data_IF_318881862311
#
_entry.id   IF_318881862311
#
_cell.length_a   1.000
_cell.length_b   1.000
_cell.length_c   1.000
_cell.angle_alpha   90.00
_cell.angle_beta   90.00
_cell.angle_gamma   90.00
#
_symmetry.space_group_name_H-M   'P 1'
#
loop_
_entity.id
_entity.type
_entity.pdbx_description
1 polymer ?
#
# COMPACT_ATOMS: atom_id res chain seq x y z
N UNK A 1 -29.40 -24.49 32.85
CA UNK A 1 -28.05 -23.90 32.27
C UNK A 1 -28.41 -23.51 30.75
N UNK A 2 -28.82 -22.57 30.58
CA UNK A 2 -28.72 -22.42 29.32
C UNK A 2 -27.41 -22.95 28.71
N UNK A 3 -27.93 -23.52 27.00
CA UNK A 3 -26.74 -23.61 26.25
C UNK A 3 -26.15 -22.35 26.30
N UNK A 4 -24.41 -22.12 25.62
CA UNK A 4 -24.13 -20.56 25.63
C UNK A 4 -24.95 -20.58 24.12
N UNK A 5 -24.83 -19.22 24.00
CA UNK A 5 -25.33 -18.56 22.53
C UNK A 5 -24.59 -18.99 21.53
N UNK A 6 -25.52 -19.89 20.54
CA UNK A 6 -24.88 -20.56 19.07
C UNK A 6 -24.43 -18.92 18.34
N UNK A 7 -23.03 -19.00 17.72
CA UNK A 7 -22.54 -18.25 17.11
C UNK A 7 -23.35 -18.51 15.86
N UNK A 8 -23.83 -16.74 15.16
CA UNK A 8 -24.24 -16.56 14.39
C UNK A 8 -23.75 -17.24 12.86
N UNK A 9 -24.58 -17.87 11.74
CA UNK A 9 -24.09 -18.83 11.17
C UNK A 9 -24.52 -18.02 9.67
N UNK A 10 -23.58 -17.02 9.27
CA UNK A 10 -23.61 -16.25 8.42
C UNK A 10 -23.80 -16.63 6.54
N UNK A 11 -23.37 -18.32 6.41
CA UNK A 11 -23.53 -18.58 5.50
C UNK A 11 -24.32 -19.90 5.71
N UNK A 12 -24.80 -20.00 6.76
CA UNK A 12 -26.48 -21.24 6.64
C UNK A 12 -27.49 -20.60 5.46
N UNK A 13 -28.18 -21.94 5.00
CA UNK A 13 -29.54 -22.15 4.20
C UNK A 13 -30.24 -20.41 4.32
N UNK A 14 -30.68 -20.58 5.92
CA UNK A 14 -31.49 -19.66 5.95
C UNK A 14 -30.89 -18.11 5.99
N UNK A 15 -29.71 -17.29 6.45
CA UNK A 15 -29.39 -16.57 6.90
C UNK A 15 -28.07 -15.80 5.31
N UNK A 16 -27.53 -16.84 4.64
CA UNK A 16 -26.86 -16.80 3.56
C UNK A 16 -27.29 -15.74 2.36
N UNK A 17 -28.72 -15.97 2.32
CA UNK A 17 -29.47 -14.86 1.19
C UNK A 17 -29.51 -13.51 1.94
N UNK A 18 -29.23 -13.56 2.50
CA UNK A 18 -29.29 -12.03 3.88
C UNK A 18 -27.85 -10.91 3.26
N UNK A 19 -26.85 -11.98 3.57
CA UNK A 19 -25.81 -11.43 3.89
C UNK A 19 -24.62 -11.51 2.48
N UNK A 20 -24.99 -12.58 1.47
CA UNK A 20 -24.07 -12.86 0.64
C UNK A 20 -24.87 -11.71 -0.94
N UNK A 21 -23.46 -10.56 -1.02
CA UNK A 21 -23.22 -9.71 -1.68
C UNK A 21 -23.80 -8.44 -1.07
N UNK A 22 -23.92 -8.61 0.03
CA UNK A 22 -24.35 -7.35 0.87
C UNK A 22 -23.52 -6.16 0.73
N UNK A 23 -22.24 -6.74 0.81
CA UNK A 23 -20.96 -5.67 0.80
C UNK A 23 -20.44 -5.39 -0.67
N UNK A 24 -19.86 -6.80 -1.59
CA UNK A 24 -19.70 -6.28 -2.96
C UNK A 24 -20.31 -5.01 -3.60
N UNK A 25 -21.36 -4.73 -4.01
CA UNK A 25 -21.48 -3.42 -4.32
C UNK A 25 -20.62 -2.37 -3.66
N UNK A 26 -20.17 -2.58 -2.27
CA UNK A 26 -19.68 -1.27 -1.91
C UNK A 26 -18.30 -0.98 -1.24
N UNK A 27 -17.81 -2.64 -1.63
CA UNK A 27 -16.55 -2.96 -1.94
C UNK A 27 -15.49 -2.68 -2.80
N UNK A 28 -16.70 -2.62 -4.10
CA UNK A 28 -16.06 -2.45 -5.05
C UNK A 28 -16.36 -0.54 -5.58
N UNK A 29 -16.40 0.01 -4.55
CA UNK A 29 -16.48 1.54 -4.59
C UNK A 29 -15.36 1.96 -3.59
N UNK A 30 -15.10 1.22 -2.63
CA UNK A 30 -13.73 1.29 -1.69
C UNK A 30 -12.92 1.17 -2.58
N UNK A 31 -12.62 0.14 -3.54
CA UNK A 31 -11.47 -0.61 -4.27
C UNK A 31 -11.37 0.79 -5.13
N UNK A 32 -12.10 1.68 -5.97
CA UNK A 32 -11.83 2.70 -6.50
C UNK A 32 -11.75 3.85 -6.10
N UNK A 33 -11.77 3.91 -4.78
CA UNK A 33 -11.36 5.06 -3.71
C UNK A 33 -9.90 5.02 -3.83
N UNK A 34 -9.06 3.65 -3.38
CA UNK A 34 -7.99 3.04 -2.65
C UNK A 34 -6.93 3.09 -4.16
N UNK A 35 -7.66 2.45 -5.25
CA UNK A 35 -7.11 2.06 -6.27
C UNK A 35 -7.55 2.25 -7.83
N UNK A 36 -7.99 3.67 -7.71
CA UNK A 36 -8.46 3.94 -8.88
C UNK A 36 -7.72 3.37 -10.55
N UNK A 37 -6.97 3.41 -10.20
CA UNK A 37 -6.48 2.67 -11.54
C UNK A 37 -6.45 1.19 -12.02
N UNK A 38 -6.88 0.45 -11.04
CA UNK A 38 -6.79 -1.07 -11.03
C UNK A 38 -8.72 -1.17 -10.91
N UNK A 39 -9.02 -2.70 -11.60
CA UNK A 39 -10.47 -3.20 -11.52
C UNK A 39 -10.20 -4.47 -10.25
N UNK A 40 -11.47 -4.88 -9.90
CA UNK A 40 -11.36 -6.42 -8.91
C UNK A 40 -12.08 -7.05 -9.17
N UNK A 41 -11.66 -8.69 -9.80
CA UNK A 41 -12.55 -9.53 -9.72
C UNK A 41 -13.65 -9.91 -8.85
N UNK A 42 -14.63 -9.99 -9.36
CA UNK A 42 -15.95 -10.06 -8.46
C UNK A 42 -15.91 -11.30 -7.37
N UNK A 43 -15.26 -12.19 -7.84
CA UNK A 43 -14.90 -13.55 -6.52
C UNK A 43 -13.98 -13.17 -5.55
N UNK A 44 -13.15 -11.97 -5.86
CA UNK A 44 -12.32 -11.84 -5.23
C UNK A 44 -12.85 -10.25 -4.20
N UNK A 45 -14.07 -9.46 -4.64
CA UNK A 45 -14.69 -9.12 -3.66
C UNK A 45 -15.72 -9.73 -2.93
N UNK A 46 -16.18 -10.95 -3.17
CA UNK A 46 -17.00 -11.65 -1.99
C UNK A 46 -15.82 -12.95 -1.19
N UNK A 47 -14.68 -12.99 -2.20
CA UNK A 47 -13.95 -12.70 -0.60
C UNK A 47 -13.35 -12.13 0.42
N UNK A 48 -13.57 -11.26 -0.01
CA UNK A 48 -13.22 -10.02 0.90
C UNK A 48 -14.52 -10.07 1.77
N UNK A 49 -15.51 -10.00 1.21
CA UNK A 49 -16.80 -10.42 2.42
C UNK A 49 -17.00 -11.22 3.11
N UNK A 50 -16.58 -12.43 3.01
CA UNK A 50 -16.30 -13.47 3.75
C UNK A 50 -15.17 -13.39 4.94
N UNK A 51 -14.00 -12.45 4.71
CA UNK A 51 -13.47 -11.96 6.01
C UNK A 51 -14.00 -11.19 6.62
N UNK A 52 -14.82 -9.94 6.16
CA UNK A 52 -15.52 -9.19 6.64
C UNK A 52 -16.36 -9.18 7.52
N UNK A 53 -17.61 -10.40 7.46
CA UNK A 53 -18.62 -11.20 7.65
C UNK A 53 -17.67 -11.90 9.32
N UNK A 54 -16.44 -12.44 8.98
CA UNK A 54 -15.97 -12.89 9.97
C UNK A 54 -15.09 -12.09 11.51
N UNK A 55 -14.93 -11.33 10.75
CA UNK A 55 -14.64 -10.08 11.36
C UNK A 55 -15.78 -9.69 12.17
N UNK A 56 -16.84 -9.32 11.71
CA UNK A 56 -18.65 -8.60 12.07
C UNK A 56 -18.88 -9.76 13.35
N UNK A 57 -18.31 -10.96 12.92
CA UNK A 57 -18.97 -12.21 13.55
C UNK A 57 -17.95 -11.84 15.50
N UNK A 58 -16.67 -11.81 15.15
CA UNK A 58 -15.80 -11.36 16.40
C UNK A 58 -15.64 -10.35 17.25
N UNK A 59 -16.25 -9.20 16.15
CA UNK A 59 -17.09 -8.08 16.84
C UNK A 59 -18.42 -8.40 17.78
N UNK A 60 -19.13 -8.66 17.42
CA UNK A 60 -20.54 -9.73 17.97
C UNK A 60 -20.11 -10.40 19.02
N UNK A 61 -19.83 -11.54 19.29
CA UNK A 61 -19.53 -12.41 20.11
C UNK A 61 -19.14 -11.61 21.81
N UNK A 62 -18.68 -10.19 21.81
CA UNK A 62 -18.77 -9.58 22.85
C UNK A 62 -19.75 -9.04 23.35
N UNK A 63 -21.11 -8.98 22.43
CA UNK A 63 -22.43 -8.88 22.94
C UNK A 63 -22.31 -6.88 23.22
N UNK A 64 -21.80 -6.23 22.22
CA UNK A 64 -21.20 -4.78 22.60
C UNK A 64 -23.06 -3.92 22.46
N UNK A 65 -23.33 -3.45 23.23
CA UNK A 65 -24.48 -2.95 24.03
C UNK A 65 -24.02 -0.84 23.65
N UNK A 66 -22.93 -0.85 23.54
CA UNK A 66 -22.58 1.04 23.62
C UNK A 66 -21.33 1.05 22.28
N UNK A 67 -20.85 2.15 22.03
CA UNK A 67 -19.58 2.72 21.23
C UNK A 67 -18.48 1.93 21.87
N UNK A 68 -18.72 2.03 22.79
CA UNK A 68 -17.44 2.03 23.98
C UNK A 68 -16.92 0.21 24.05
N UNK A 69 -18.08 -0.17 24.39
CA UNK A 69 -18.23 -1.60 24.25
C UNK A 69 -17.32 -2.43 23.16
N UNK A 70 -17.44 -1.28 21.64
CA UNK A 70 -17.33 -1.92 20.46
C UNK A 70 -16.04 -1.59 20.33
N UNK A 71 -15.79 -0.32 20.87
CA UNK A 71 -14.42 0.38 20.82
C UNK A 71 -13.27 -0.88 21.92
N UNK A 72 -13.78 -0.87 23.03
CA UNK A 72 -13.01 -1.91 24.26
C UNK A 72 -12.78 -3.40 22.98
N UNK A 73 -13.61 -3.92 22.63
CA UNK A 73 -13.89 -5.28 21.67
C UNK A 73 -12.63 -4.99 20.81
N UNK A 74 -12.86 -3.56 19.69
CA UNK A 74 -11.85 -3.24 18.55
C UNK A 74 -10.26 -3.67 19.55
N UNK A 75 -9.61 -2.82 20.35
CA UNK A 75 -8.86 -2.66 21.08
C UNK A 75 -8.13 -3.56 21.83
N UNK A 76 -8.56 -4.86 21.97
CA UNK A 76 -8.31 -5.86 22.67
C UNK A 76 -8.05 -7.24 21.22
N UNK A 77 -8.43 -7.16 20.29
CA UNK A 77 -8.98 -8.24 19.39
C UNK A 77 -7.86 -8.19 18.33
N UNK A 78 -8.34 -6.69 18.04
CA UNK A 78 -6.96 -5.93 17.04
C UNK A 78 -5.62 -6.15 16.74
N UNK A 79 -4.96 -6.57 16.48
CA UNK A 79 -3.43 -6.45 16.59
C UNK A 79 -3.12 -4.51 16.40
N UNK A 80 -1.96 -4.22 16.90
CA UNK A 80 -1.02 -2.70 17.48
C UNK A 80 -0.02 -2.61 15.57
N UNK A 81 -0.78 -1.83 14.84
CA UNK A 81 -1.53 -0.41 14.92
C UNK A 81 -2.72 -0.42 14.89
N UNK A 82 -3.00 -1.44 13.77
CA UNK A 82 -4.87 -1.20 13.38
C UNK A 82 -5.20 -0.87 13.95
N UNK A 83 -5.19 -1.46 15.47
CA UNK A 83 -6.64 -1.32 16.53
C UNK A 83 -6.69 0.13 16.75
N UNK A 84 -5.64 0.82 16.77
CA UNK A 84 -5.92 2.33 16.65
C UNK A 84 -6.13 3.61 15.71
N UNK A 85 -5.86 2.87 14.75
CA UNK A 85 -6.59 3.58 13.38
C UNK A 85 -7.76 3.32 13.08
N UNK A 86 -8.42 1.70 13.25
CA UNK A 86 -9.44 1.92 12.93
C UNK A 86 -10.66 2.55 14.29
N UNK A 87 -9.69 2.67 15.39
CA UNK A 87 -10.79 3.51 16.83
C UNK A 87 -11.06 4.92 16.46
N UNK A 88 -9.67 5.46 15.32
CA UNK A 88 -9.70 6.85 15.14
C UNK A 88 -10.90 7.07 13.79
N UNK A 89 -10.74 6.21 12.89
CA UNK A 89 -11.41 6.57 12.06
C UNK A 89 -12.80 6.09 11.89
N UNK A 90 -13.35 5.35 13.07
CA UNK A 90 -15.02 4.85 13.63
C UNK A 90 -15.31 6.33 14.47
N UNK A 91 -14.12 7.17 15.56
CA UNK A 91 -14.94 7.97 15.89
C UNK A 91 -15.10 8.54 15.16
N UNK A 92 -14.47 9.25 14.12
CA UNK A 92 -14.78 10.32 13.10
C UNK A 92 -16.18 10.15 12.51
N UNK A 93 -16.69 8.61 11.96
CA UNK A 93 -17.60 8.85 11.75
C UNK A 93 -19.08 9.04 12.89
N UNK A 94 -18.34 8.83 13.81
CA UNK A 94 -19.69 9.11 14.51
C UNK A 94 -20.18 10.70 14.86
N UNK A 95 -18.36 11.58 15.41
CA UNK A 95 -18.48 12.86 15.36
C UNK A 95 -19.27 14.10 14.14
N UNK A 96 -18.70 13.75 12.91
CA UNK A 96 -19.18 13.92 11.54
C UNK A 96 -20.17 14.18 11.24
N UNK A 97 -21.44 15.08 11.56
CA UNK A 97 -22.46 15.11 10.88
C UNK A 97 -22.42 15.64 9.54
N UNK A 98 -21.42 15.42 9.01
CA UNK A 98 -20.92 16.16 7.30
C UNK A 98 -19.75 15.32 7.49
N UNK A 99 -19.25 14.13 7.32
CA UNK A 99 -17.68 13.72 6.52
C UNK A 99 -17.98 14.03 5.30
N UNK A 100 -16.63 14.34 4.95
CA UNK A 100 -16.17 14.31 3.18
C UNK A 100 -16.68 13.17 2.35
N UNK A 101 -16.74 11.99 2.66
CA UNK A 101 -17.11 10.92 2.29
C UNK A 101 -18.12 10.20 3.40
N UNK A 102 -19.43 9.82 2.94
CA UNK A 102 -20.45 9.19 4.02
C UNK A 102 -19.99 8.09 3.44
N UNK A 103 -19.82 7.15 4.55
CA UNK A 103 -19.78 5.15 4.72
C UNK A 103 -20.39 4.88 3.61
N UNK A 104 -19.44 3.84 2.50
CA UNK A 104 -19.92 3.56 1.53
C UNK A 104 -20.46 1.74 1.87
N UNK A 105 -20.43 1.37 2.63
CA UNK A 105 -21.05 0.17 3.58
C UNK A 105 -22.68 0.42 3.67
N UNK A 106 -23.23 -0.33 3.30
CA UNK A 106 -25.06 -0.15 4.11
C UNK A 106 -25.83 -0.58 4.89
N UNK A 107 -24.87 0.55 5.84
CA UNK A 107 -25.90 0.99 7.19
C UNK A 107 -26.85 0.46 7.49
N UNK A 108 -27.55 1.00 6.62
CA UNK A 108 -29.51 0.68 6.59
C UNK A 108 -30.01 -0.41 6.66
N UNK A 109 -29.34 -1.24 5.78
CA UNK A 109 -29.43 -2.58 5.87
C UNK A 109 -28.96 -3.87 6.73
N UNK A 110 -27.48 -2.68 6.96
CA UNK A 110 -26.72 -4.00 8.16
C UNK A 110 -27.40 -3.83 9.82
N UNK A 111 -27.83 -2.78 9.90
CA UNK A 111 -28.30 -2.25 11.30
C UNK A 111 -29.65 -3.38 11.19
N UNK A 112 -30.87 -3.84 10.52
CA UNK A 112 -31.78 -4.49 11.05
C UNK A 112 -30.75 -5.95 11.23
N UNK A 113 -30.15 -6.40 10.43
CA UNK A 113 -29.65 -7.72 10.51
C UNK A 113 -28.71 -7.86 11.92
N UNK A 114 -27.90 -6.65 12.10
CA UNK A 114 -27.50 -7.08 13.37
C UNK A 114 -27.97 -7.44 14.38
N UNK A 115 -29.23 -6.94 14.82
CA UNK A 115 -30.42 -7.35 15.62
C UNK A 115 -30.85 -8.96 15.56
N UNK A 116 -30.39 -9.32 14.71
CA UNK A 116 -30.79 -10.89 14.23
C UNK A 116 -29.32 -11.83 15.11
N UNK A 117 -28.36 -11.00 14.57
CA UNK A 117 -27.29 -11.09 15.04
C UNK A 117 -26.68 -11.50 16.26
N UNK A 118 -27.11 -10.18 17.17
CA UNK A 118 -26.89 -10.34 18.39
C UNK A 118 -28.33 -10.56 19.46
N UNK A 119 -29.35 -10.97 18.95
CA UNK A 119 -30.66 -11.04 19.56
C UNK A 119 -31.32 -10.04 20.95
N UNK A 120 -30.66 -8.83 20.02
CA UNK A 120 -31.65 -7.72 20.80
C UNK A 120 -31.72 -6.46 20.16
N UNK A 121 -31.97 -5.13 20.72
CA UNK A 121 -32.15 -4.38 20.08
C UNK A 121 -31.20 -3.14 20.28
N UNK A 122 -30.08 -2.99 18.66
CA UNK A 122 -29.05 -2.17 18.70
C UNK A 122 -29.30 -0.89 18.59
N UNK A 123 -28.76 0.00 19.03
CA UNK A 123 -28.65 1.41 18.72
C UNK A 123 -28.12 1.70 17.93
N UNK A 124 -28.25 2.80 16.82
CA UNK A 124 -27.97 3.43 15.18
C UNK A 124 -27.00 3.64 15.57
N UNK A 125 -26.02 4.27 16.45
CA UNK A 125 -24.45 4.79 16.89
C UNK A 125 -24.03 3.68 16.98
N UNK A 126 -24.49 2.92 17.54
CA UNK A 126 -23.31 1.36 18.05
C UNK A 126 -23.49 0.69 16.55
N UNK A 127 -24.00 0.37 15.16
CA UNK A 127 -24.31 -0.11 14.39
C UNK A 127 -23.33 0.86 13.19
N UNK A 128 -23.56 2.01 13.20
CA UNK A 128 -22.50 3.00 12.96
C UNK A 128 -21.34 2.93 12.95
N UNK A 129 -20.94 2.87 14.59
CA UNK A 129 -19.47 2.88 14.70
C UNK A 129 -19.27 0.97 13.95
N UNK A 130 -19.73 -0.14 14.35
CA UNK A 130 -19.36 -1.60 14.14
C UNK A 130 -18.94 -1.02 12.41
N UNK A 131 -19.77 -0.67 11.43
CA UNK A 131 -19.89 -0.61 9.76
C UNK A 131 -18.47 0.02 9.48
N UNK A 132 -18.32 1.61 10.33
CA UNK A 132 -17.24 2.20 10.08
C UNK A 132 -16.12 1.23 10.58
N UNK A 133 -15.87 0.05 11.64
CA UNK A 133 -14.61 -0.24 11.88
C UNK A 133 -14.64 -1.50 10.23
N UNK A 134 -15.74 -2.16 9.93
CA UNK A 134 -15.46 -3.40 8.85
C UNK A 134 -15.05 -2.47 7.72
N UNK A 135 -15.56 -1.07 7.67
CA UNK A 135 -15.61 -0.42 6.38
C UNK A 135 -13.71 0.22 5.98
N UNK A 136 -13.31 0.25 7.53
CA UNK A 136 -11.75 0.95 7.05
C UNK A 136 -11.09 -0.21 6.95
N UNK A 137 -11.20 -1.64 7.76
CA UNK A 137 -10.44 -3.33 7.52
C UNK A 137 -11.03 -3.55 5.65
N UNK A 138 -12.10 -3.15 5.30
CA UNK A 138 -12.53 -3.47 3.76
C UNK A 138 -10.94 -2.70 3.15
N UNK A 139 -11.15 -1.33 3.53
CA UNK A 139 -10.09 -0.30 2.84
C UNK A 139 -8.76 -0.84 2.72
N UNK A 140 -7.96 -0.94 3.82
CA UNK A 140 -6.83 -1.99 4.50
C UNK A 140 -6.49 -3.01 3.29
N UNK A 141 -7.29 -3.86 3.66
CA UNK A 141 -7.17 -5.37 2.37
C UNK A 141 -7.04 -4.99 1.40
N UNK A 142 -8.06 -4.42 0.76
CA UNK A 142 -8.01 -3.77 -0.65
C UNK A 142 -6.59 -2.73 -0.88
N UNK A 143 -6.29 -1.90 -0.76
CA UNK A 143 -5.10 -0.78 -0.14
C UNK A 143 -4.08 -1.99 -0.33
N UNK A 144 -3.79 -2.56 0.61
CA UNK A 144 -2.66 -3.68 0.72
C UNK A 144 -2.60 -4.62 -0.82
N UNK A 145 -3.76 -5.25 -1.03
CA UNK A 145 -3.81 -6.36 -2.43
C UNK A 145 -3.25 -5.64 -3.54
N UNK A 146 -4.16 -3.83 -3.85
CA UNK A 146 -3.99 -3.44 -4.73
C UNK A 146 -2.28 -2.51 -5.07
N UNK A 147 -1.70 -2.57 -3.88
CA UNK A 147 -0.07 -2.47 -4.07
C UNK A 147 0.64 -3.22 -3.96
N UNK A 148 0.17 -4.43 -3.87
CA UNK A 148 0.96 -5.65 -4.02
C UNK A 148 0.36 -5.93 -5.60
N UNK A 149 -0.29 -5.72 -6.52
CA UNK A 149 -0.68 -6.22 -7.77
C UNK A 149 -0.32 -5.25 -8.29
N UNK A 150 -0.29 -3.56 -8.04
CA UNK A 150 0.10 -2.56 -8.78
C UNK A 150 1.83 -2.85 -8.74
N UNK A 151 2.53 -3.18 -8.14
CA UNK A 151 3.79 -3.54 -7.93
C UNK A 151 4.32 -5.01 -8.90
N UNK A 152 3.62 -6.15 -9.35
CA UNK A 152 3.49 -6.70 -9.98
C UNK A 152 3.30 -6.22 -11.47
N UNK A 153 3.04 -5.04 -11.60
CA UNK A 153 2.63 -4.67 -12.78
C UNK A 153 1.13 -5.48 -13.28
N UNK A 154 0.20 -5.85 -12.57
CA UNK A 154 -1.18 -6.51 -12.85
C UNK A 154 -2.41 -5.24 -12.94
N UNK A 155 -3.07 -4.94 -13.57
CA UNK A 155 -4.13 -4.27 -13.52
C UNK A 155 -5.61 -4.33 -12.71
N UNK A 156 -5.55 -6.04 -12.52
CA UNK A 156 -6.64 -6.66 -11.89
C UNK A 156 -6.58 -7.43 -10.78
N UNK A 157 -7.51 -7.03 -9.56
CA UNK A 157 -6.93 -7.74 -7.99
C UNK A 157 -8.13 -8.64 -7.80
N UNK A 158 -7.15 -9.99 -8.19
CA UNK A 158 -7.52 -11.07 -7.60
C UNK A 158 -7.97 -11.78 -6.47
N UNK A 159 -8.88 -12.67 -6.62
CA UNK A 159 -8.79 -13.21 -4.90
C UNK A 159 -7.53 -13.82 -4.54
N UNK A 160 -6.34 -14.62 -5.61
CA UNK A 160 -5.60 -14.90 -4.96
C UNK A 160 -4.28 -13.81 -4.49
N UNK A 161 -4.48 -12.77 -5.25
CA UNK A 161 -3.55 -11.73 -4.79
C UNK A 161 -3.80 -11.12 -3.15
N UNK A 162 -5.13 -11.21 -2.78
CA UNK A 162 -5.62 -10.76 -1.57
C UNK A 162 -4.95 -11.81 -0.83
N UNK A 163 -4.94 -13.07 -0.85
CA UNK A 163 -4.77 -13.60 0.06
C UNK A 163 -2.94 -13.77 -0.10
N UNK A 164 -2.18 -13.94 -0.65
CA UNK A 164 -0.65 -13.72 -1.41
C UNK A 164 -0.40 -12.51 -0.31
N UNK A 165 -0.91 -11.11 -0.66
CA UNK A 165 -0.46 -9.96 -0.42
C UNK A 165 -0.84 -9.97 1.26
N UNK A 166 -1.74 -10.98 2.66
CA UNK A 166 -2.42 -10.66 3.54
C UNK A 166 -1.83 -12.38 4.33
N UNK A 167 -0.75 -13.03 3.71
CA UNK A 167 0.07 -13.39 3.96
C UNK A 167 1.05 -13.09 4.37
N UNK A 168 1.85 -11.67 3.66
CA UNK A 168 3.18 -11.05 3.90
C UNK A 168 3.37 -9.98 4.88
N UNK A 169 1.39 -9.38 5.64
CA UNK A 169 0.81 -8.54 6.05
C UNK A 169 0.57 -9.48 7.50
N UNK A 170 1.19 -9.39 8.38
CA UNK A 170 1.20 -10.14 9.98
C UNK A 170 -0.03 -9.23 10.55
N UNK A 171 -0.36 -8.22 10.32
CA UNK A 171 -1.19 -8.01 11.29
C UNK A 171 -2.53 -8.16 10.80
N UNK A 172 -2.77 -8.24 9.39
CA UNK A 172 -3.86 -8.64 8.72
C UNK A 172 -4.25 -10.10 9.01
N UNK A 173 -2.63 -11.14 8.93
CA UNK A 173 -2.68 -12.35 9.17
C UNK A 173 -2.82 -12.64 10.53
N UNK A 174 -2.46 -12.32 11.84
CA UNK A 174 -2.93 -12.36 12.84
C UNK A 174 -4.28 -12.04 13.50
N UNK A 175 -4.76 -10.91 12.65
CA UNK A 175 -6.47 -10.44 13.00
C UNK A 175 -7.20 -11.77 11.86
N UNK A 176 -6.86 -12.18 11.22
CA UNK A 176 -7.79 -13.49 10.49
C UNK A 176 -7.46 -14.91 11.13
N UNK A 177 -5.96 -15.25 11.53
CA UNK A 177 -5.38 -16.92 11.31
C UNK A 177 -6.12 -17.43 12.98
N UNK A 178 -6.83 -16.67 13.30
CA UNK A 178 -8.22 -17.36 14.75
C UNK A 178 -8.63 -18.93 14.27
N UNK A 179 -9.01 -18.87 12.97
CA UNK A 179 -10.34 -19.38 12.49
C UNK A 179 -9.70 -20.37 11.02
N UNK A 180 -8.92 -21.07 10.84
CA UNK A 180 -8.99 -22.11 9.98
C UNK A 180 -8.92 -21.48 8.51
N UNK A 181 -7.62 -20.98 8.28
CA UNK A 181 -6.87 -21.00 6.41
C UNK A 181 -6.22 -21.65 6.48
N UNK A 182 -6.83 -22.96 6.13
CA UNK A 182 -5.83 -24.16 5.43
C UNK A 182 -5.26 -24.04 4.54
N UNK A 183 -3.83 -23.78 4.80
CA UNK A 183 -2.69 -23.63 4.20
C UNK A 183 -2.79 -24.70 2.80
N UNK A 184 -3.59 -24.65 1.75
CA UNK A 184 -3.63 -25.32 0.66
C UNK A 184 -3.52 -24.90 -0.90
N UNK A 185 -2.38 -25.10 -1.39
CA UNK A 185 -2.13 -24.45 -2.74
C UNK A 185 -1.69 -23.14 -3.25
N UNK A 186 -0.29 -22.85 -2.51
CA UNK A 186 0.70 -21.93 -3.43
C UNK A 186 1.64 -22.72 -4.64
N UNK A 187 0.48 -22.57 -5.72
CA UNK A 187 1.73 -23.48 -6.97
C UNK A 187 0.49 -23.27 -7.73
N UNK A 188 0.60 -23.10 -9.06
CA UNK A 188 0.85 -22.51 -9.83
C UNK A 188 0.58 -20.83 -10.73
N UNK A 189 1.03 -20.82 -11.63
CA UNK A 189 0.50 -19.70 -12.77
C UNK A 189 1.12 -18.30 -13.03
N UNK A 190 2.10 -17.95 -13.10
CA UNK A 190 2.79 -16.66 -13.89
C UNK A 190 2.58 -17.36 -15.02
N UNK A 191 1.65 -15.91 -15.68
CA UNK A 191 1.50 -15.36 -16.89
C UNK A 191 3.08 -14.77 -16.87
N UNK A 192 3.72 -15.41 -17.91
CA UNK A 192 4.99 -14.77 -18.92
C UNK A 192 4.65 -13.78 -19.98
N UNK A 193 4.37 -12.44 -19.56
CA UNK A 193 4.42 -11.42 -20.91
C UNK A 193 5.52 -10.87 -21.44
N UNK A 194 6.20 -11.54 -22.02
CA UNK A 194 7.11 -10.95 -22.84
C UNK A 194 6.69 -10.85 -24.14
N UNK A 195 5.72 -9.66 -24.15
CA UNK A 195 5.19 -9.20 -25.28
C UNK A 195 6.41 -8.31 -26.32
N UNK A 196 6.54 -7.95 -27.44
CA UNK A 196 7.14 -6.99 -28.24
C UNK A 196 6.56 -5.06 -27.74
N UNK A 197 7.05 -4.57 -26.53
CA UNK A 197 6.63 -3.34 -26.17
C UNK A 197 6.10 -2.19 -27.58
N UNK A 198 5.18 -1.86 -27.69
CA UNK A 198 4.80 -0.78 -28.35
C UNK A 198 5.30 0.64 -27.26
N UNK A 199 5.89 1.79 -28.00
CA UNK A 199 6.67 2.63 -27.52
C UNK A 199 5.56 3.55 -26.61
N UNK A 200 4.63 3.70 -26.64
CA UNK A 200 3.09 3.77 -26.36
C UNK A 200 3.03 3.48 -24.39
N UNK A 201 2.96 2.03 -24.61
CA UNK A 201 3.38 0.98 -23.57
C UNK A 201 4.46 1.14 -22.89
N UNK A 202 5.56 1.31 -23.33
CA UNK A 202 7.00 1.58 -22.68
C UNK A 202 6.46 3.02 -21.99
N UNK A 203 6.36 4.14 -22.71
CA UNK A 203 5.82 5.52 -22.01
C UNK A 203 4.83 4.91 -20.34
N UNK A 204 4.05 4.58 -20.57
CA UNK A 204 2.91 4.00 -19.68
C UNK A 204 3.88 3.70 -18.62
N UNK A 205 4.49 2.17 -18.88
CA UNK A 205 5.30 1.25 -17.70
C UNK A 205 6.57 2.15 -17.09
N UNK A 206 7.07 3.03 -18.18
CA UNK A 206 7.96 4.05 -17.16
C UNK A 206 7.38 4.92 -16.61
N UNK A 207 6.13 5.75 -16.25
CA UNK A 207 5.46 6.67 -15.75
C UNK A 207 5.02 5.51 -14.29
N UNK A 208 4.59 4.36 -14.64
CA UNK A 208 4.06 3.49 -13.36
C UNK A 208 5.67 2.93 -12.15
N UNK A 209 6.46 2.95 -13.21
CA UNK A 209 8.11 2.66 -12.10
C UNK A 209 8.38 4.08 -11.67
N UNK A 210 8.27 4.92 -12.27
CA UNK A 210 8.91 6.50 -11.39
C UNK A 210 7.84 7.05 -10.41
N UNK A 211 6.93 6.55 -10.62
CA UNK A 211 5.42 6.46 -8.91
C UNK A 211 6.06 5.53 -8.01
N UNK A 212 6.75 4.39 -8.41
CA UNK A 212 6.62 3.27 -7.20
C UNK A 212 8.19 3.64 -7.43
N UNK A 213 9.08 4.18 -7.61
CA UNK A 213 10.74 4.46 -7.32
C UNK A 213 10.34 5.92 -6.21
N UNK A 214 9.55 6.76 -6.89
CA UNK A 214 9.06 7.71 -6.14
C UNK A 214 8.51 7.44 -4.62
N UNK A 215 7.60 6.68 -4.61
CA UNK A 215 7.15 5.77 -2.95
C UNK A 215 8.47 5.20 -2.51
N UNK A 216 9.54 4.58 -3.13
CA UNK A 216 10.43 4.06 -2.29
C UNK A 216 11.57 5.00 -1.98
N UNK A 217 11.53 6.34 -2.84
CA UNK A 217 12.15 7.82 -2.22
C UNK A 217 11.91 8.02 -1.34
N UNK A 218 9.87 8.02 -0.79
CA UNK A 218 9.42 8.64 -0.06
C UNK A 218 9.88 8.02 1.15
N UNK A 219 10.17 6.73 1.01
CA UNK A 219 9.78 5.66 2.48
C UNK A 219 11.06 5.77 3.10
N UNK A 220 12.35 6.14 2.32
CA UNK A 220 13.76 6.62 2.77
C UNK A 220 13.75 7.44 3.37
N UNK A 221 13.20 8.68 2.91
CA UNK A 221 13.14 10.27 3.09
C UNK A 221 12.60 10.07 4.38
N UNK A 222 11.35 10.36 4.12
CA UNK A 222 9.89 10.02 4.97
C UNK A 222 9.67 9.34 6.43
N UNK A 223 10.71 8.18 6.31
CA UNK A 223 10.36 7.03 7.70
C UNK A 223 11.81 6.64 8.01
N UNK A 224 12.70 6.52 7.30
CA UNK A 224 13.71 6.18 7.56
C UNK A 224 14.44 7.62 8.01
N UNK A 225 15.15 8.53 6.76
CA UNK A 225 16.32 9.93 7.26
C UNK A 225 15.57 10.91 8.67
N UNK A 226 13.94 10.26 8.03
CA UNK A 226 13.16 11.37 9.54
C UNK A 226 13.14 11.42 11.02
N UNK A 227 13.62 9.58 11.04
CA UNK A 227 13.95 9.20 11.99
C UNK A 227 15.07 9.50 12.95
N UNK A 228 16.51 9.87 11.61
CA UNK A 228 17.18 10.05 12.15
C UNK A 228 18.17 11.59 12.60
N UNK A 229 16.90 12.53 11.81
CA UNK A 229 16.63 13.75 11.76
C UNK A 229 16.00 14.07 13.44
N UNK A 230 15.19 13.90 13.59
CA UNK A 230 14.32 13.18 14.78
C UNK A 230 15.22 13.34 16.21
N UNK A 231 16.59 12.87 16.23
CA UNK A 231 17.34 13.41 17.06
C UNK A 231 18.83 13.59 16.93
N UNK A 232 19.03 15.04 16.91
CA UNK A 232 19.94 15.96 16.46
C UNK A 232 20.95 15.57 17.71
N UNK A 233 20.68 15.33 18.84
CA UNK A 233 21.60 15.00 20.00
C UNK A 233 22.38 13.91 19.55
N UNK A 234 22.01 12.23 19.00
CA UNK A 234 23.01 11.53 18.72
C UNK A 234 23.29 10.92 17.14
N UNK A 235 22.59 11.93 16.65
CA UNK A 235 22.77 11.89 15.00
C UNK A 235 23.42 13.22 14.63
N UNK A 236 24.74 13.65 14.20
CA UNK A 236 25.50 15.00 13.96
C UNK A 236 24.60 15.00 12.20
N UNK A 237 24.77 16.29 11.70
CA UNK A 237 24.42 16.62 10.32
C UNK A 237 25.20 15.40 9.05
N UNK A 238 26.90 15.35 9.59
CA UNK A 238 27.87 14.90 8.92
C UNK A 238 27.07 13.35 8.98
N UNK A 239 26.79 12.45 10.30
CA UNK A 239 26.36 10.87 9.85
C UNK A 239 25.07 11.07 9.58
N UNK A 240 24.56 11.94 8.84
CA UNK A 240 22.80 11.65 8.26
C UNK A 240 23.48 11.99 6.48
N UNK A 241 24.28 12.73 6.21
CA UNK A 241 24.87 13.33 5.15
C UNK A 241 25.64 11.81 4.28
N UNK A 242 26.58 11.35 5.50
CA UNK A 242 27.13 10.24 5.17
C UNK A 242 25.97 8.84 4.79
N UNK A 243 25.05 8.59 5.46
CA UNK A 243 24.14 7.50 5.08
C UNK A 243 23.19 7.71 3.95
N UNK A 244 22.58 9.16 3.54
CA UNK A 244 21.56 9.17 2.97
C UNK A 244 21.67 10.10 2.03
N UNK A 245 23.42 10.45 1.49
CA UNK A 245 24.03 11.26 0.61
C UNK A 245 23.05 12.42 0.03
N UNK A 246 22.50 12.94 -1.30
CA UNK A 246 21.96 13.69 -1.44
C UNK A 246 20.34 13.35 -2.08
N UNK A 247 20.41 11.79 -1.25
CA UNK A 247 18.97 11.30 -2.02
C UNK A 247 17.59 12.25 -1.87
N UNK A 248 17.45 13.76 -1.45
CA UNK A 248 16.70 14.49 -1.63
C UNK A 248 16.59 14.97 -2.60
N UNK A 249 17.93 15.58 -3.57
CA UNK A 249 18.00 15.58 -4.28
C UNK A 249 17.66 15.13 -5.92
N UNK A 250 18.07 13.53 -5.59
CA UNK A 250 17.21 12.65 -6.67
C UNK A 250 15.50 12.39 -6.56
N UNK A 251 14.91 12.82 -5.42
CA UNK A 251 13.82 12.53 -5.24
C UNK A 251 13.02 13.62 -6.04
N UNK A 252 13.81 14.98 -5.84
CA UNK A 252 12.67 16.55 -6.80
C UNK A 252 13.35 16.23 -8.19
N UNK A 253 14.15 16.05 -8.20
CA UNK A 253 14.69 15.10 -9.65
C UNK A 253 13.43 14.09 -10.64
N UNK A 254 13.21 13.27 -9.50
CA UNK A 254 12.43 12.40 -9.78
C UNK A 254 10.96 13.09 -9.83
N UNK A 255 10.32 13.84 -8.72
CA UNK A 255 9.23 14.51 -8.76
C UNK A 255 9.52 15.52 -10.70
N UNK A 256 10.19 16.44 -10.60
CA UNK A 256 10.38 16.78 -11.80
C UNK A 256 10.05 16.01 -13.00
N UNK A 257 10.83 15.04 -13.05
CA UNK A 257 10.93 14.15 -14.56
C UNK A 257 9.34 13.28 -14.59
N UNK A 258 8.74 12.84 -13.67
CA UNK A 258 7.63 12.24 -13.55
C UNK A 258 6.56 12.96 -14.20
N UNK A 259 6.57 14.59 -13.53
CA UNK A 259 5.70 15.45 -14.36
C UNK A 259 5.86 16.32 -15.64
N UNK A 260 6.70 15.87 -16.11
CA UNK A 260 7.62 16.65 -17.61
C UNK A 260 6.54 15.37 -18.44
N UNK A 261 6.90 14.29 -17.67
CA UNK A 261 6.35 12.95 -18.56
C UNK A 261 5.01 12.85 -18.76
N UNK A 262 4.50 13.35 -17.94
CA UNK A 262 2.92 13.04 -17.72
C UNK A 262 2.39 14.18 -18.29
N UNK A 263 2.70 15.41 -18.41
CA UNK A 263 2.46 16.43 -19.16
C UNK A 263 2.45 16.46 -20.48
N UNK A 264 3.50 16.07 -20.97
CA UNK A 264 4.25 15.02 -22.55
C UNK A 264 3.17 14.45 -23.06
N UNK A 265 2.76 13.31 -22.07
CA UNK A 265 1.36 12.47 -22.35
C UNK A 265 0.40 13.25 -22.60
N UNK A 266 -0.14 14.33 -21.36
CA UNK A 266 -1.05 14.76 -21.55
C UNK A 266 -1.27 15.76 -22.98
N UNK A 267 -0.26 16.44 -22.96
CA UNK A 267 -0.42 17.01 -24.34
C UNK A 267 -0.44 16.34 -25.74
N UNK A 268 -0.22 15.05 -26.23
CA UNK A 268 0.06 14.65 -27.07
C UNK A 268 -1.52 14.72 -27.99
N UNK A 269 -1.52 15.19 -29.08
CA UNK A 269 -2.79 15.04 -29.25
C UNK A 269 -2.99 13.80 -29.95
N UNK A 270 -4.38 12.85 -30.10
CA UNK A 270 -4.83 11.55 -30.62
C UNK A 270 -3.87 11.42 -32.16
N UNK A 271 -4.02 12.17 -32.51
CA UNK A 271 -3.65 11.84 -33.93
C UNK A 271 -1.58 11.80 -34.37
N UNK A 272 -1.49 11.85 -32.86
CA UNK A 272 0.15 11.50 -33.16
C UNK A 272 0.71 10.09 -32.71
N UNK A 273 1.72 9.57 -33.60
CA UNK A 273 1.79 7.87 -32.98
C UNK A 273 2.45 7.65 -31.54
N UNK A 274 2.94 8.19 -31.12
CA UNK A 274 3.62 8.08 -30.04
C UNK A 274 3.79 9.56 -29.14
N UNK A 275 3.95 9.48 -27.76
CA UNK A 275 4.17 11.30 -27.04
C UNK A 275 5.65 11.11 -26.94
N UNK A 276 6.36 12.06 -26.93
CA UNK A 276 8.10 12.47 -26.88
C UNK A 276 8.30 12.96 -25.83
N UNK A 277 8.25 11.79 -24.99
CA UNK A 277 8.92 11.74 -23.44
C UNK A 277 10.69 11.65 -23.61
N UNK A 278 10.98 11.39 -24.43
CA UNK A 278 12.20 11.65 -24.75
C UNK A 278 12.71 12.91 -24.44
N UNK A 279 12.54 13.87 -24.93
CA UNK A 279 12.59 15.19 -24.99
C UNK A 279 12.98 16.01 -23.41
N UNK A 280 12.17 15.29 -22.12
CA UNK A 280 12.01 15.33 -20.75
C UNK A 280 13.17 15.28 -20.41
N UNK A 281 13.67 13.79 -20.87
CA UNK A 281 14.94 13.62 -20.36
C UNK A 281 16.34 14.21 -21.20
N UNK A 282 16.07 14.38 -22.10
CA UNK A 282 17.53 15.83 -22.84
C UNK A 282 17.01 16.96 -22.54
N UNK A 283 16.25 17.93 -22.13
CA UNK A 283 16.01 18.64 -21.09
C UNK A 283 16.97 18.92 -19.80
N UNK A 284 16.70 17.63 -18.79
CA UNK A 284 17.24 17.36 -17.49
C UNK A 284 18.60 16.92 -17.64
N UNK A 285 18.96 16.27 -18.79
CA UNK A 285 20.59 16.40 -19.15
C UNK A 285 21.32 17.35 -19.43
N UNK A 286 20.56 18.06 -20.34
CA UNK A 286 21.26 19.47 -20.71
C UNK A 286 22.14 20.56 -19.45
N UNK A 287 20.66 20.51 -18.70
CA UNK A 287 20.75 21.27 -17.04
C UNK A 287 21.53 20.46 -15.88
N UNK A 288 22.33 19.54 -16.35
CA UNK A 288 23.12 18.49 -15.79
C UNK A 288 22.45 17.92 -14.22
N UNK A 289 20.44 17.62 -14.28
CA UNK A 289 19.94 17.38 -13.20
C UNK A 289 20.17 15.97 -12.69
N UNK A 290 21.16 14.82 -13.61
CA UNK A 290 21.32 13.69 -13.28
C UNK A 290 22.63 14.05 -12.34
N UNK A 291 23.23 14.56 -12.05
CA UNK A 291 24.52 14.66 -11.41
C UNK A 291 24.37 14.45 -9.82
N UNK A 292 23.46 14.59 -8.89
CA UNK A 292 22.82 13.65 -8.28
C UNK A 292 22.91 12.35 -8.01
N UNK A 293 23.12 11.89 -9.11
CA UNK A 293 23.59 10.01 -8.82
C UNK A 293 24.20 9.45 -9.05
N UNK A 294 25.35 10.37 -9.67
CA UNK A 294 26.58 10.08 -9.57
C UNK A 294 27.30 10.30 -7.82
N UNK A 295 27.15 11.14 -7.50
CA UNK A 295 27.76 11.58 -5.99
C UNK A 295 27.34 10.55 -5.11
N UNK A 296 25.85 10.16 -5.09
CA UNK A 296 24.75 9.02 -4.12
C UNK A 296 25.55 7.45 -4.82
N UNK A 297 26.21 7.77 -5.83
CA UNK A 297 26.50 5.93 -6.18
C UNK A 297 27.98 6.04 -5.48
N UNK A 298 28.79 6.74 -5.91
CA UNK A 298 30.11 6.97 -5.37
C UNK A 298 29.93 6.69 -3.45
N UNK A 299 28.97 7.56 -2.87
CA UNK A 299 28.98 7.47 -1.32
C UNK A 299 28.44 6.25 -1.04
N UNK A 300 27.51 5.40 -1.51
CA UNK A 300 27.13 4.37 -1.48
C UNK A 300 27.35 3.04 -1.53
N UNK A 301 28.20 3.38 -2.65
CA UNK A 301 29.21 2.11 -3.19
C UNK A 301 30.23 1.85 -2.43
N UNK A 302 30.95 3.01 -1.55
CA UNK A 302 32.30 3.23 -1.07
C UNK A 302 32.21 2.46 0.23
N UNK A 303 33.12 1.73 0.62
CA UNK A 303 33.25 0.70 1.69
C UNK A 303 32.97 1.61 2.93
N UNK A 304 33.40 3.22 3.11
CA UNK A 304 33.54 3.96 4.06
C UNK A 304 32.13 3.98 4.64
N UNK A 305 30.93 3.73 3.68
CA UNK A 305 29.71 3.58 3.98
C UNK A 305 29.44 2.85 5.19
N UNK A 306 29.81 1.48 4.56
CA UNK A 306 29.43 -0.13 5.48
C UNK A 306 30.11 0.70 6.60
N UNK A 307 31.32 0.77 6.83
CA UNK A 307 32.23 1.07 7.79
C UNK A 307 31.43 2.17 9.31
N UNK A 308 30.88 3.55 8.20
CA UNK A 308 30.49 4.61 9.26
C UNK A 308 28.88 3.89 10.02
N UNK A 309 28.25 2.76 8.57
CA UNK A 309 26.92 2.88 9.27
C UNK A 309 27.02 1.76 10.40
N UNK A 310 28.05 0.48 10.36
CA UNK A 310 27.77 -0.12 11.30
C UNK A 310 27.99 0.33 12.37
N UNK A 311 29.48 1.03 12.52
CA UNK A 311 29.71 1.59 13.62
C UNK A 311 28.99 2.58 14.50
N UNK A 312 28.13 3.24 13.53
CA UNK A 312 27.01 4.10 14.06
C UNK A 312 25.77 2.71 14.98
N UNK A 313 25.34 2.52 13.83
CA UNK A 313 24.53 0.92 14.45
C UNK A 313 25.04 0.57 15.70
N UNK A 314 26.27 0.23 15.86
CA UNK A 314 26.55 -0.33 17.18
C UNK A 314 26.84 0.51 18.33
N UNK A 315 26.29 1.63 18.00
CA UNK A 315 26.00 2.78 19.58
C UNK A 315 25.23 2.00 20.49
N UNK A 316 25.26 1.51 21.44
CA UNK A 316 24.32 1.14 22.20
C UNK A 316 22.85 2.02 22.46
N UNK A 317 23.04 3.59 22.69
CA UNK A 317 21.66 4.73 22.21
C UNK A 317 21.12 4.76 21.08
N UNK A 318 21.77 4.63 19.94
CA UNK A 318 21.01 4.69 18.40
C UNK A 318 20.09 3.23 18.78
N UNK A 319 20.52 2.06 19.35
CA UNK A 319 20.10 1.06 19.45
C UNK A 319 18.60 1.17 19.90
N UNK A 320 18.50 2.01 21.52
CA UNK A 320 17.56 2.06 22.06
C UNK A 320 16.96 2.82 21.15
N UNK A 321 17.50 4.23 20.82
CA UNK A 321 16.42 5.36 20.14
C UNK A 321 15.40 4.64 19.11
N UNK A 322 16.02 3.74 18.28
CA UNK A 322 15.12 3.12 17.16
C UNK A 322 14.31 1.67 17.61
N UNK A 323 14.67 1.22 18.96
CA UNK A 323 13.65 0.45 19.33
C UNK A 323 12.56 1.07 19.87
N UNK A 324 13.05 2.48 20.77
CA UNK A 324 11.12 3.14 21.16
C UNK A 324 11.01 3.59 19.86
N UNK A 325 11.23 3.77 18.19
CA UNK A 325 10.21 4.85 17.16
C UNK A 325 9.11 3.84 17.04
N UNK A 326 9.64 2.59 16.92
CA UNK A 326 8.34 1.37 16.42
C UNK A 326 9.01 -0.04 16.59
N UNK A 327 8.24 -0.47 16.79
CA UNK A 327 8.32 -2.19 17.18
C UNK A 327 9.35 -3.06 15.82
N UNK A 328 10.10 -3.07 15.53
CA UNK A 328 11.08 -4.11 14.69
C UNK A 328 12.18 -2.92 13.89
N UNK A 329 11.94 -1.75 14.12
CA UNK A 329 12.04 -0.40 13.49
C UNK A 329 14.06 -0.46 13.51
N UNK A 330 14.51 -0.74 14.39
CA UNK A 330 16.09 -1.26 14.99
C UNK A 330 16.42 -2.17 13.55
N UNK A 331 15.63 -3.03 13.76
CA UNK A 331 16.34 -4.13 12.55
C UNK A 331 15.83 -3.70 11.22
N UNK A 332 14.75 -3.29 10.64
CA UNK A 332 14.59 -2.25 9.88
C UNK A 332 15.98 -1.32 9.47
N UNK A 333 15.80 -0.79 10.17
CA UNK A 333 17.20 0.11 10.28
C UNK A 333 18.61 -0.44 9.42
N UNK A 334 18.96 -1.42 10.16
CA UNK A 334 19.65 -2.20 10.29
C UNK A 334 20.38 -3.12 8.82
N UNK A 335 19.11 -3.81 8.58
CA UNK A 335 19.17 -4.95 7.83
C UNK A 335 18.69 -4.47 5.89
N UNK A 336 17.39 -3.69 6.19
CA UNK A 336 16.51 -3.30 5.05
C UNK A 336 16.85 -1.75 4.59
N UNK A 337 17.80 -0.94 5.55
CA UNK A 337 18.08 0.73 4.95
C UNK A 337 19.03 0.70 4.21
N UNK A 338 19.97 0.32 4.34
CA UNK A 338 21.18 -0.34 3.17
C UNK A 338 20.78 -0.84 1.74
N UNK A 339 19.76 -1.75 1.92
CA UNK A 339 19.52 -2.20 0.76
C UNK A 339 18.56 -1.51 0.06
N UNK A 340 17.89 -0.28 0.35
CA UNK A 340 16.89 0.68 0.08
C UNK A 340 17.58 1.76 -0.56
N UNK A 341 18.73 2.03 0.05
CA UNK A 341 19.70 3.20 -0.31
C UNK A 341 20.62 2.49 -1.68
N UNK A 342 20.48 1.11 -2.28
CA UNK A 342 20.53 0.61 -3.36
C UNK A 342 20.06 0.92 -4.78
N UNK A 343 18.49 1.34 -4.09
CA UNK A 343 17.41 1.28 -5.42
C UNK A 343 17.85 2.53 -6.24
N UNK A 344 18.44 3.93 -5.61
CA UNK A 344 18.62 4.97 -6.70
C UNK A 344 19.80 4.37 -8.27
N UNK A 345 21.12 3.80 -7.49
CA UNK A 345 21.81 3.24 -8.10
C UNK A 345 21.38 2.72 -9.28
N UNK A 346 20.42 1.40 -8.30
CA UNK A 346 19.70 0.55 -9.82
C UNK A 346 18.67 1.39 -10.79
N UNK A 347 18.19 2.36 -10.62
CA UNK A 347 17.46 2.78 -11.10
C UNK A 347 18.11 4.10 -11.92
N UNK A 348 18.84 4.70 -11.69
CA UNK A 348 20.22 5.07 -12.98
C UNK A 348 20.37 4.21 -14.05
N UNK A 349 20.76 2.95 -13.47
CA UNK A 349 21.10 2.32 -14.58
C UNK A 349 19.88 1.95 -15.29
N UNK A 350 19.10 1.75 -14.76
CA UNK A 350 17.85 2.05 -15.73
C UNK A 350 17.70 2.59 -16.62
N UNK A 351 17.19 3.83 -16.45
CA UNK A 351 17.67 5.02 -17.03
C UNK A 351 18.47 4.95 -18.59
N UNK A 352 19.88 4.17 -18.44
CA UNK A 352 20.65 4.46 -19.57
C UNK A 352 20.44 3.05 -20.04
N UNK A 353 19.62 1.65 -19.69
CA UNK A 353 19.37 0.71 -20.52
C UNK A 353 18.19 1.33 -21.40
N UNK A 354 16.94 2.02 -21.02
CA UNK A 354 15.78 2.67 -21.15
C UNK A 354 16.11 3.59 -22.45
N UNK A 355 17.16 4.62 -22.40
CA UNK A 355 17.35 5.36 -23.33
C UNK A 355 18.00 5.14 -24.51
N UNK A 356 19.06 4.05 -24.06
CA UNK A 356 18.99 3.31 -25.30
C UNK A 356 18.40 2.18 -26.26
N UNK A 357 16.99 1.26 -25.44
CA UNK A 357 16.22 0.73 -26.01
C UNK A 357 15.24 2.03 -27.11
N UNK A 358 14.85 3.11 -26.52
CA UNK A 358 14.07 4.77 -26.68
C UNK A 358 14.41 4.72 -28.11
N UNK A 359 16.00 5.24 -28.30
CA UNK A 359 17.08 5.28 -29.44
C UNK A 359 16.30 4.74 -30.86
N UNK A 360 16.75 2.93 -30.32
CA UNK A 360 16.58 1.84 -31.10
C UNK A 360 14.71 1.79 -31.55
N UNK A 361 14.03 1.76 -30.94
CA UNK A 361 12.80 1.51 -31.22
C UNK A 361 12.34 2.71 -32.22
N UNK A 362 12.72 4.34 -31.81
CA UNK A 362 12.58 5.24 -32.72
C UNK A 362 13.12 5.53 -34.25
N UNK A 363 14.54 4.87 -33.94
CA UNK A 363 15.39 4.11 -35.26
C UNK A 363 14.44 2.89 -35.95
N UNK A 364 13.81 2.57 -35.64
CA UNK A 364 12.92 0.96 -36.32
C UNK A 364 11.57 1.65 -36.96
N UNK A 365 11.17 2.40 -36.14
CA UNK A 365 9.75 3.14 -36.28
C UNK A 365 9.73 4.00 -37.29
N UNK A 366 10.68 5.14 -37.73
CA UNK A 366 11.41 5.71 -38.99
C UNK A 366 11.60 4.86 -40.18
N UNK A 367 12.09 3.51 -39.94
CA UNK A 367 12.06 2.52 -41.25
C UNK A 367 10.82 2.28 -41.68
N UNK A 368 10.10 2.12 -40.97
CA UNK A 368 8.32 1.74 -41.56
C UNK A 368 7.66 2.28 -41.98
N UNK A 369 8.06 3.83 -41.81
CA UNK A 369 7.15 4.88 -42.46
C UNK A 369 7.27 4.83 -43.97
N UNK A 370 6.12 3.80 -45.14
CA UNK A 370 6.03 4.38 -46.47
C UNK A 370 6.48 5.29 -47.35
#
# INVERSE_FOLDING_TARGET
>A
MQPPPQPYEFFGEENGPKWRGLFVPALRKVQQQVHPNLSAKEDSLYYIEELILQLLNKLCIAQPRTVQDVEERVQKTFPHPIDKWAIADAQSAIEKRKRRNPLLLPVDKIHPLLKEVLGYKVDYHVSLYIVAVLEYISADILKLAGNYVFNIRHFEISQQDIKVSMCADKVLMDMFDQDDIGLVSLCEDEPSSSGELNYYDLVRNEIAEERQYLRELNLIIKVFREAFLSNRKLFTPNDIDVIFSNISDIHELTVKLLGLIEDTVEMTDESSPHPLAGSCFEDLAEEQAFDPYETLSQDILSPQFHEHFNNLMAKPAVALHFQSTAEGFKEAVRYVLPRLMLIPVYHCLHYFELLQVSEATLSFSAKNVP
#
